data_IF_565856248825
#
_entry.id   IF_565856248825
#
_cell.length_a   1.000
_cell.length_b   1.000
_cell.length_c   1.000
_cell.angle_alpha   90.00
_cell.angle_beta   90.00
_cell.angle_gamma   90.00
#
_symmetry.space_group_name_H-M   'P 1'
#
loop_
_entity.id
_entity.type
_entity.pdbx_description
1 polymer ?
#
# COMPACT_ATOMS: atom_id res chain seq x y z
N UNK A 1 -36.70 65.89 -31.51
CA UNK A 1 -37.71 65.17 -31.30
C UNK A 1 -37.45 63.72 -31.48
N UNK A 2 -37.53 62.82 -30.35
CA UNK A 2 -37.33 61.33 -30.37
C UNK A 2 -35.84 60.85 -31.61
N UNK A 3 -34.69 60.33 -30.71
CA UNK A 3 -34.03 59.08 -31.36
C UNK A 3 -34.10 58.37 -30.28
N UNK A 4 -34.41 56.87 -30.78
CA UNK A 4 -34.32 55.56 -30.30
C UNK A 4 -32.90 55.26 -30.42
N UNK A 5 -32.85 54.53 -29.14
CA UNK A 5 -31.41 53.26 -29.51
C UNK A 5 -30.66 53.47 -27.81
N UNK A 6 -31.06 51.96 -27.07
CA UNK A 6 -30.19 51.75 -25.97
C UNK A 6 -30.98 50.27 -25.02
N UNK A 7 -30.19 49.23 -25.75
CA UNK A 7 -29.68 48.30 -25.24
C UNK A 7 -29.25 48.28 -24.08
N UNK A 8 -29.69 47.44 -22.89
CA UNK A 8 -28.72 47.78 -21.82
C UNK A 8 -29.96 47.27 -20.66
N UNK A 9 -30.04 45.66 -20.16
CA UNK A 9 -29.21 45.11 -20.08
C UNK A 9 -29.21 44.25 -18.32
N UNK A 10 -30.00 43.43 -18.23
CA UNK A 10 -30.53 42.99 -16.49
C UNK A 10 -31.18 41.36 -16.90
N UNK A 11 -30.40 40.16 -17.54
CA UNK A 11 -31.00 39.11 -17.30
C UNK A 11 -29.97 37.77 -17.14
N UNK A 12 -29.16 38.53 -16.03
CA UNK A 12 -27.92 37.54 -15.45
C UNK A 12 -27.77 37.55 -13.69
N UNK A 13 -28.72 36.50 -13.52
CA UNK A 13 -28.74 36.54 -12.00
C UNK A 13 -28.67 34.67 -12.19
N UNK A 14 -27.58 34.20 -12.42
CA UNK A 14 -27.25 32.89 -12.23
C UNK A 14 -27.06 33.10 -10.47
N UNK A 15 -28.06 32.40 -9.69
CA UNK A 15 -28.03 32.23 -8.41
C UNK A 15 -26.49 31.50 -7.96
N UNK A 16 -25.94 32.02 -7.47
CA UNK A 16 -24.72 31.64 -6.46
C UNK A 16 -25.43 31.30 -5.47
N UNK A 17 -25.77 29.71 -5.52
CA UNK A 17 -26.42 29.46 -3.82
C UNK A 17 -24.45 29.45 -3.12
N UNK A 18 -24.13 29.86 -2.67
CA UNK A 18 -23.10 30.45 -1.48
C UNK A 18 -23.51 29.35 -0.33
N UNK A 19 -23.14 27.96 -0.27
CA UNK A 19 -23.77 27.55 0.26
C UNK A 19 -22.41 27.15 1.45
N UNK A 20 -22.63 28.31 2.41
CA UNK A 20 -21.24 27.71 2.77
C UNK A 20 -21.58 26.92 4.37
N UNK A 21 -22.08 25.82 4.23
CA UNK A 21 -22.17 24.59 4.80
C UNK A 21 -20.60 24.11 4.92
N UNK A 22 -19.71 24.15 6.69
CA UNK A 22 -19.10 23.20 6.26
C UNK A 22 -19.15 22.04 6.00
N UNK A 23 -19.21 21.68 4.45
CA UNK A 23 -18.71 19.85 4.63
C UNK A 23 -17.99 19.34 5.37
N UNK A 24 -18.55 18.43 6.09
CA UNK A 24 -17.90 18.29 7.00
C UNK A 24 -17.29 16.37 6.10
N UNK A 25 -16.47 17.12 5.39
CA UNK A 25 -15.44 16.02 4.51
C UNK A 25 -15.02 14.91 5.95
N UNK A 26 -16.26 14.35 6.20
CA UNK A 26 -15.76 12.56 6.82
C UNK A 26 -15.12 11.81 6.12
N UNK A 27 -14.23 12.16 5.37
CA UNK A 27 -12.86 11.27 5.14
C UNK A 27 -12.73 10.84 6.57
N UNK A 28 -12.71 10.05 6.85
CA UNK A 28 -11.81 8.83 7.48
C UNK A 28 -10.58 8.65 6.57
N UNK A 29 -9.54 8.86 7.56
CA UNK A 29 -8.80 8.39 6.79
C UNK A 29 -8.26 6.96 6.59
N UNK A 30 -9.65 6.02 5.61
CA UNK A 30 -9.66 4.87 5.63
C UNK A 30 -8.46 3.62 4.86
N UNK A 31 -7.52 4.35 4.92
CA UNK A 31 -6.36 3.93 5.12
C UNK A 31 -5.14 3.86 5.73
N UNK A 32 -5.12 3.78 7.30
CA UNK A 32 -4.00 3.39 8.18
C UNK A 32 -3.35 1.22 7.18
N UNK A 33 -3.67 1.34 6.05
CA UNK A 33 -3.03 0.06 5.59
C UNK A 33 -1.49 0.31 5.57
N UNK A 34 -0.83 -0.72 6.75
CA UNK A 34 0.71 -0.62 7.10
C UNK A 34 1.32 -0.22 6.19
N UNK A 35 1.86 1.20 6.42
CA UNK A 35 3.16 1.90 5.56
C UNK A 35 4.31 1.13 6.05
N UNK A 36 4.55 0.61 7.22
CA UNK A 36 5.88 0.15 8.00
C UNK A 36 5.81 -1.44 7.38
N UNK A 37 4.77 -2.01 6.72
CA UNK A 37 5.12 -3.33 6.25
C UNK A 37 5.27 -3.32 4.93
N UNK A 38 5.06 -2.37 4.02
CA UNK A 38 5.46 -2.33 2.53
C UNK A 38 6.84 -2.31 2.18
N UNK A 39 7.22 -3.08 1.21
CA UNK A 39 8.84 -3.57 1.09
C UNK A 39 8.85 -2.11 0.38
N UNK A 40 10.36 -2.02 0.89
CA UNK A 40 11.18 -0.59 0.66
C UNK A 40 12.69 -0.84 -0.30
N UNK A 41 13.44 -0.11 -0.39
CA UNK A 41 14.74 -0.31 -1.23
C UNK A 41 15.22 -1.45 -1.00
N UNK A 42 16.23 -2.03 -1.53
CA UNK A 42 17.39 -3.14 -1.45
C UNK A 42 17.94 -2.48 0.06
N UNK A 43 17.95 -3.04 0.73
CA UNK A 43 19.02 -2.87 2.07
C UNK A 43 20.33 -3.51 1.59
N UNK A 44 21.51 -1.96 2.06
CA UNK A 44 22.97 -2.61 1.65
C UNK A 44 23.26 -2.33 2.65
N UNK A 45 23.10 -2.05 4.07
CA UNK A 45 24.03 -1.83 5.60
C UNK A 45 23.53 -3.35 6.55
N UNK A 46 24.05 -3.78 6.94
CA UNK A 46 23.90 -5.13 7.86
C UNK A 46 23.06 -4.71 9.16
N UNK A 47 22.93 -3.24 9.37
CA UNK A 47 21.38 -2.41 10.29
C UNK A 47 20.32 -2.54 10.01
N UNK A 48 20.37 -2.17 7.97
CA UNK A 48 19.22 -2.17 7.51
C UNK A 48 18.63 -3.56 7.28
N UNK A 49 19.72 -4.87 7.25
CA UNK A 49 19.12 -6.17 6.70
C UNK A 49 18.83 -6.32 7.88
N UNK A 50 19.10 -6.22 9.29
CA UNK A 50 18.62 -6.81 10.64
C UNK A 50 17.55 -6.33 11.07
N UNK A 51 16.97 -4.62 10.47
CA UNK A 51 15.81 -3.94 10.45
C UNK A 51 14.83 -4.68 10.01
N UNK A 52 15.09 -5.41 8.45
CA UNK A 52 14.54 -6.12 7.50
C UNK A 52 13.90 -6.79 7.86
N UNK A 53 15.11 -7.69 8.62
CA UNK A 53 14.90 -9.41 9.03
C UNK A 53 13.63 -9.08 10.33
N UNK A 54 13.62 -8.23 11.04
CA UNK A 54 12.73 -7.68 11.97
C UNK A 54 11.30 -7.35 11.61
N UNK A 55 11.60 -7.03 10.59
CA UNK A 55 10.05 -6.20 9.78
C UNK A 55 9.57 -7.58 8.94
N UNK A 56 10.22 -8.18 8.15
CA UNK A 56 9.75 -10.02 8.36
C UNK A 56 9.49 -10.87 9.25
N UNK A 57 9.70 -10.69 11.00
CA UNK A 57 9.79 -11.66 11.83
C UNK A 57 10.81 -13.00 11.10
N UNK A 58 11.78 -12.54 10.46
CA UNK A 58 12.88 -13.26 10.32
C UNK A 58 14.23 -13.11 10.99
N UNK A 59 14.80 -14.56 11.58
CA UNK A 59 16.33 -14.45 11.66
C UNK A 59 16.96 -13.84 10.60
N UNK A 60 17.77 -12.96 11.15
CA UNK A 60 18.97 -12.26 10.46
C UNK A 60 19.91 -13.38 9.80
N UNK A 61 19.90 -14.47 10.53
CA UNK A 61 21.07 -15.11 9.68
C UNK A 61 20.00 -15.74 8.11
N UNK A 62 19.05 -16.09 8.03
CA UNK A 62 17.95 -16.58 7.03
C UNK A 62 17.32 -15.44 6.05
N UNK A 63 17.60 -14.01 6.73
CA UNK A 63 17.08 -12.92 5.81
C UNK A 63 18.42 -13.00 4.85
N UNK A 64 18.09 -13.40 3.49
CA UNK A 64 19.30 -13.33 2.41
C UNK A 64 17.89 -12.28 1.28
N UNK A 65 18.87 -10.98 0.89
CA UNK A 65 17.90 -10.31 -0.20
C UNK A 65 18.22 -11.16 -1.41
N UNK A 66 17.13 -10.78 -2.54
CA UNK A 66 17.42 -11.06 -3.85
C UNK A 66 18.63 -10.72 -4.61
N UNK A 67 19.44 -11.37 -5.48
CA UNK A 67 20.17 -10.43 -6.21
C UNK A 67 19.35 -9.79 -7.40
N UNK A 68 20.10 -8.73 -7.30
CA UNK A 68 19.25 -7.71 -8.51
C UNK A 68 19.49 -8.08 -9.94
N UNK A 69 20.40 -9.09 -10.42
CA UNK A 69 20.44 -9.81 -11.72
C UNK A 69 19.35 -10.87 -11.54
N UNK A 70 18.41 -11.43 -10.74
CA UNK A 70 17.48 -12.06 -10.54
C UNK A 70 15.88 -11.12 -10.97
N UNK A 71 15.88 -9.71 -11.17
CA UNK A 71 14.70 -8.95 -11.75
C UNK A 71 14.96 -7.75 -10.77
N UNK A 72 14.33 -6.65 -11.87
CA UNK A 72 14.38 -5.21 -11.74
C UNK A 72 14.22 -4.76 -10.29
N UNK A 73 13.18 -5.14 -9.49
CA UNK A 73 12.29 -4.29 -8.77
C UNK A 73 11.83 -5.16 -7.42
N UNK A 74 12.82 -5.91 -6.79
CA UNK A 74 12.40 -7.00 -5.61
C UNK A 74 12.42 -6.18 -4.49
N UNK A 75 12.90 -5.16 -3.91
CA UNK A 75 13.19 -4.34 -2.93
C UNK A 75 14.01 -4.91 -2.19
N UNK A 76 13.53 -4.46 -0.73
CA UNK A 76 13.63 -5.65 0.62
C UNK A 76 13.06 -7.03 0.88
N UNK A 77 12.58 -7.38 -0.12
CA UNK A 77 11.66 -8.71 -0.09
C UNK A 77 12.99 -9.88 0.03
N UNK A 78 12.51 -10.76 1.31
CA UNK A 78 13.82 -11.83 1.51
C UNK A 78 13.06 -12.71 0.23
N UNK A 79 14.16 -13.69 -0.08
CA UNK A 79 14.72 -14.97 -0.47
C UNK A 79 14.24 -16.15 0.23
N UNK A 80 12.67 -16.37 -0.35
CA UNK A 80 12.31 -17.66 0.42
C UNK A 80 12.59 -18.67 -0.19
N UNK A 81 12.98 -19.87 -0.14
CA UNK A 81 13.07 -21.32 -0.98
C UNK A 81 11.54 -21.25 -1.73
N UNK A 82 11.73 -22.01 -2.95
CA UNK A 82 10.34 -22.27 -3.22
C UNK A 82 10.15 -23.45 -3.29
N UNK A 83 9.23 -23.63 -2.17
CA UNK A 83 8.55 -25.24 -1.16
C UNK A 83 6.83 -24.93 -1.70
N UNK A 84 6.70 -25.77 -2.36
CA UNK A 84 5.29 -25.81 -2.91
C UNK A 84 4.19 -25.91 -1.38
N UNK A 85 2.99 -25.87 -1.29
CA UNK A 85 2.20 -26.17 0.04
C UNK A 85 2.22 -27.91 0.09
N UNK A 86 2.33 -28.49 -1.50
CA UNK A 86 2.02 -30.02 -1.10
C UNK A 86 3.17 -30.70 -0.33
N UNK A 87 4.23 -30.19 -0.37
CA UNK A 87 5.41 -30.51 0.00
C UNK A 87 5.81 -29.99 1.58
N UNK A 88 5.09 -29.32 2.14
CA UNK A 88 4.64 -28.84 3.58
C UNK A 88 3.70 -30.17 4.44
N UNK A 89 4.20 -30.83 5.58
CA UNK A 89 3.58 -31.60 6.44
C UNK A 89 2.15 -31.33 6.29
N UNK A 90 1.28 -32.12 5.96
CA UNK A 90 -0.21 -32.18 6.14
C UNK A 90 -0.65 -32.61 7.62
N UNK A 91 0.06 -32.82 8.55
CA UNK A 91 -0.32 -33.29 9.85
C UNK A 91 -0.25 -31.92 10.79
N UNK A 92 0.58 -30.67 10.26
CA UNK A 92 0.37 -29.93 11.21
C UNK A 92 -1.08 -29.06 11.12
N UNK A 93 -0.99 -28.50 12.71
CA UNK A 93 -2.38 -27.54 12.50
C UNK A 93 -1.89 -26.10 11.90
N UNK A 94 -1.80 -25.82 10.76
CA UNK A 94 -1.83 -24.27 9.93
C UNK A 94 -3.43 -22.98 10.43
N UNK A 95 -2.75 -22.07 10.93
CA UNK A 95 -3.93 -21.13 10.78
C UNK A 95 -4.77 -21.02 9.19
N UNK A 96 -4.13 -21.41 8.24
CA UNK A 96 -4.38 -21.41 6.81
C UNK A 96 -4.29 -22.74 6.21
N UNK A 97 -5.48 -23.73 6.65
CA UNK A 97 -4.95 -25.34 6.05
C UNK A 97 -5.50 -25.22 4.90
N UNK A 98 -5.69 -24.76 4.20
CA UNK A 98 -5.81 -24.90 2.08
C UNK A 98 -4.83 -24.49 1.96
N UNK A 99 -3.83 -23.62 2.47
CA UNK A 99 -2.31 -22.78 2.27
C UNK A 99 -1.16 -23.44 2.52
N UNK A 100 -1.69 -24.40 3.64
CA UNK A 100 -0.65 -24.68 4.84
C UNK A 100 0.40 -23.84 5.30
N UNK A 101 -0.55 -22.67 5.59
CA UNK A 101 0.62 -21.77 5.82
C UNK A 101 0.34 -20.63 6.93
N UNK A 102 0.89 -20.51 8.18
CA UNK A 102 1.08 -19.73 9.29
C UNK A 102 0.66 -18.18 8.97
N UNK A 103 0.31 -17.53 10.21
CA UNK A 103 0.08 -16.15 9.96
C UNK A 103 1.33 -15.32 10.21
N UNK A 104 1.61 -14.34 9.41
CA UNK A 104 2.97 -13.67 9.99
C UNK A 104 4.13 -14.33 9.12
N UNK A 105 4.07 -15.51 8.30
CA UNK A 105 4.95 -16.11 7.23
C UNK A 105 5.09 -15.17 6.11
N UNK A 106 6.42 -14.90 6.17
CA UNK A 106 6.60 -14.35 4.66
C UNK A 106 5.93 -15.26 3.52
N UNK A 107 5.44 -15.05 2.78
CA UNK A 107 4.49 -15.47 1.71
C UNK A 107 6.08 -15.63 0.47
N UNK A 108 6.07 -16.87 -0.09
CA UNK A 108 7.00 -16.81 -1.41
C UNK A 108 6.53 -16.01 -2.72
#
# INVERSE_FOLDING_TARGET
MAALVGLSGRFGQIARCQLKAPVITSCRSAGYWNKDWRPGPTPKTEEEMRAAAKKYKMLYEDYKVRAESEGLTWGDYPKIPTVTAGSRDPEEDYDFPTLKRNYGEPAA
#
